data_IF_923365898859
#
_entry.id   IF_923365898859
#
_cell.length_a   1.000
_cell.length_b   1.000
_cell.length_c   1.000
_cell.angle_alpha   90.00
_cell.angle_beta   90.00
_cell.angle_gamma   90.00
#
_symmetry.space_group_name_H-M   'P 1'
#
loop_
_entity.id
_entity.type
_entity.pdbx_description
1 polymer ?
#
# COMPACT_ATOMS: atom_id res chain seq x y z
N UNK A 1 5.48 -5.48 -21.22
CA UNK A 1 6.10 -6.57 -20.92
C UNK A 1 5.78 -7.80 -20.80
N UNK A 2 6.25 -8.63 -20.77
CA UNK A 2 5.92 -10.58 -20.15
C UNK A 2 5.91 -10.33 -18.30
N UNK A 3 5.38 -10.97 -17.68
CA UNK A 3 6.04 -11.30 -16.20
C UNK A 3 7.01 -11.39 -15.93
N UNK A 4 8.13 -12.14 -17.15
CA UNK A 4 9.83 -12.49 -17.10
C UNK A 4 10.07 -10.95 -17.08
N UNK A 5 10.28 -10.53 -18.21
CA UNK A 5 10.66 -9.25 -18.26
C UNK A 5 10.54 -8.40 -17.03
N UNK A 6 9.31 -8.24 -16.62
CA UNK A 6 9.37 -7.21 -15.32
C UNK A 6 9.75 -7.55 -14.14
N UNK A 7 9.91 -8.80 -13.97
CA UNK A 7 10.64 -9.21 -13.05
C UNK A 7 12.33 -9.12 -13.00
N UNK A 8 12.45 -9.26 -14.01
CA UNK A 8 14.24 -8.73 -14.56
C UNK A 8 14.65 -7.04 -14.55
N UNK A 9 13.65 -6.42 -14.54
CA UNK A 9 13.61 -5.41 -14.43
C UNK A 9 13.59 -4.86 -13.22
N UNK A 10 12.74 -5.36 -11.98
CA UNK A 10 12.47 -4.93 -10.87
C UNK A 10 13.17 -5.48 -10.04
N UNK A 11 14.32 -6.95 -10.19
CA UNK A 11 15.73 -7.02 -9.57
C UNK A 11 16.60 -6.04 -9.68
N UNK A 12 16.60 -5.47 -11.24
CA UNK A 12 17.67 -4.72 -11.48
C UNK A 12 17.70 -3.05 -10.24
N UNK A 13 15.91 -2.81 -10.25
CA UNK A 13 15.98 -1.60 -9.44
C UNK A 13 15.94 -2.11 -8.22
N UNK A 14 15.95 -3.57 -7.44
CA UNK A 14 16.10 -3.46 -6.18
C UNK A 14 16.37 -5.38 -5.90
N UNK A 15 17.67 -5.54 -5.86
CA UNK A 15 18.52 -7.03 -5.93
C UNK A 15 17.42 -8.07 -4.96
N UNK A 16 17.25 -7.38 -4.27
CA UNK A 16 16.60 -7.61 -2.48
C UNK A 16 14.96 -8.58 -2.68
N UNK A 17 14.67 -8.07 -3.72
CA UNK A 17 13.08 -8.42 -4.13
C UNK A 17 12.37 -9.70 -4.00
N UNK A 18 11.83 -9.87 -2.97
CA UNK A 18 10.70 -11.20 -3.30
C UNK A 18 9.85 -11.57 -4.21
N UNK A 19 9.24 -12.40 -4.67
CA UNK A 19 8.03 -12.74 -5.36
C UNK A 19 7.53 -13.43 -5.02
N UNK A 20 5.62 -13.21 -5.24
CA UNK A 20 4.92 -14.32 -5.17
C UNK A 20 4.32 -14.58 -6.76
N UNK A 21 3.85 -16.00 -7.35
CA UNK A 21 3.41 -16.39 -8.34
C UNK A 21 1.91 -16.33 -8.05
N UNK A 22 1.01 -15.91 -9.30
CA UNK A 22 -0.55 -15.82 -9.08
C UNK A 22 -1.29 -14.90 -10.14
N UNK A 23 -2.46 -14.46 -10.43
CA UNK A 23 -3.09 -14.17 -10.98
C UNK A 23 -2.06 -12.45 -11.52
N UNK A 24 -1.36 -12.19 -10.41
CA UNK A 24 -0.96 -10.43 -10.33
C UNK A 24 0.71 -11.36 -10.15
N UNK A 25 1.40 -10.36 -10.96
CA UNK A 25 2.89 -10.37 -10.95
C UNK A 25 3.14 -9.57 -9.22
N UNK A 26 3.32 -10.39 -8.55
CA UNK A 26 3.42 -9.52 -7.06
C UNK A 26 5.40 -9.42 -6.26
N UNK A 27 5.48 -8.35 -6.04
CA UNK A 27 6.90 -7.89 -5.00
C UNK A 27 6.53 -8.09 -3.76
N UNK A 28 7.83 -8.42 -3.17
CA UNK A 28 7.09 -8.33 -1.76
C UNK A 28 8.84 -7.54 -1.42
N UNK A 29 8.21 -6.43 -0.42
CA UNK A 29 9.30 -5.52 0.27
C UNK A 29 9.34 -5.09 1.51
N UNK A 30 10.37 -4.68 1.87
CA UNK A 30 10.43 -3.94 2.93
C UNK A 30 9.85 -2.21 3.04
N UNK A 31 9.12 -2.11 4.00
CA UNK A 31 8.46 -0.78 4.04
C UNK A 31 9.83 0.41 3.65
N UNK A 32 11.18 0.15 4.25
CA UNK A 32 12.39 1.38 4.48
C UNK A 32 12.68 1.29 2.79
N UNK A 33 12.06 0.02 1.72
CA UNK A 33 12.87 -0.23 0.30
C UNK A 33 11.44 0.81 -0.82
N UNK A 34 10.51 0.88 -0.06
CA UNK A 34 8.84 1.55 -0.98
C UNK A 34 9.01 2.50 -1.76
N UNK A 35 9.55 3.28 -1.10
CA UNK A 35 9.40 5.09 -1.41
C UNK A 35 10.40 5.08 -2.48
N UNK A 36 11.48 4.52 -3.09
CA UNK A 36 12.56 4.34 -3.41
C UNK A 36 11.99 3.70 -4.84
N UNK A 37 11.57 2.86 -4.54
CA UNK A 37 11.40 1.65 -5.74
C UNK A 37 9.90 2.24 -6.62
N UNK A 38 9.19 3.39 -5.99
CA UNK A 38 8.12 4.02 -6.13
C UNK A 38 8.29 4.58 -7.19
N UNK A 39 9.13 5.66 -6.94
CA UNK A 39 9.71 6.59 -7.44
C UNK A 39 10.33 6.06 -9.32
N UNK A 40 11.20 5.08 -8.93
CA UNK A 40 11.84 4.10 -9.93
C UNK A 40 10.76 3.90 -10.89
N UNK A 41 9.16 3.08 -10.11
CA UNK A 41 8.37 2.58 -10.93
C UNK A 41 7.82 3.51 -12.37
N UNK A 42 7.51 4.72 -11.42
CA UNK A 42 7.11 5.87 -12.31
C UNK A 42 7.89 6.20 -13.53
N UNK A 43 9.06 6.87 -12.92
CA UNK A 43 9.71 7.62 -13.97
C UNK A 43 10.66 7.09 -14.69
N UNK A 44 10.95 5.30 -14.96
CA UNK A 44 11.45 4.72 -15.96
C UNK A 44 10.68 4.52 -16.61
N UNK A 45 11.18 5.31 -17.76
CA UNK A 45 10.21 4.98 -19.37
C UNK A 45 9.80 3.63 -20.06
N UNK A 46 10.46 2.74 -19.20
CA UNK A 46 10.14 1.17 -20.31
C UNK A 46 9.17 0.77 -19.18
N UNK A 47 8.85 0.90 -17.80
CA UNK A 47 7.69 0.42 -16.92
C UNK A 47 6.76 1.37 -16.84
N UNK A 48 6.80 2.85 -16.61
CA UNK A 48 5.68 3.80 -16.58
C UNK A 48 4.46 3.51 -15.90
N UNK A 49 5.09 2.95 -15.10
CA UNK A 49 3.87 2.51 -13.63
C UNK A 49 3.31 3.71 -13.47
N UNK A 50 2.16 4.63 -14.29
CA UNK A 50 1.81 5.86 -13.88
C UNK A 50 0.19 6.08 -13.38
N UNK A 51 -0.26 4.97 -12.85
CA UNK A 51 -1.72 4.51 -12.67
C UNK A 51 -1.61 3.84 -11.08
N UNK A 52 -1.69 4.17 -9.73
CA UNK A 52 -1.82 3.88 -8.89
C UNK A 52 -3.62 3.41 -8.64
N UNK A 53 -4.12 2.35 -8.85
CA UNK A 53 -5.12 1.99 -8.81
C UNK A 53 -6.32 1.74 -7.70
N UNK A 54 -5.25 0.94 -6.79
CA UNK A 54 -5.70 0.51 -5.51
C UNK A 54 -4.75 0.67 -4.60
N UNK A 55 -5.01 0.52 -2.69
CA UNK A 55 -3.99 0.80 -2.29
C UNK A 55 -4.72 0.47 -0.86
N UNK A 56 -4.46 -0.71 0.08
CA UNK A 56 -5.16 -1.42 1.08
C UNK A 56 -4.35 -1.66 1.73
N UNK A 57 -4.80 -2.16 3.30
CA UNK A 57 -4.20 -2.76 4.06
C UNK A 57 -4.69 -4.38 4.36
N UNK A 58 -3.58 -5.22 4.64
CA UNK A 58 -4.72 -6.45 5.62
C UNK A 58 -4.14 -6.95 6.79
N UNK A 59 -5.00 -7.15 7.89
CA UNK A 59 -4.74 -7.17 8.93
C UNK A 59 -4.51 -8.62 9.21
N UNK A 60 -3.22 -9.02 9.76
CA UNK A 60 -3.20 -10.65 10.20
C UNK A 60 -2.92 -10.87 11.20
N UNK A 61 -3.27 -10.22 12.32
CA UNK A 61 -3.22 -9.67 13.91
C UNK A 61 -2.00 -10.02 13.89
N UNK A 62 -0.87 -10.54 13.57
CA UNK A 62 0.56 -10.78 14.25
C UNK A 62 1.39 -9.43 13.41
N UNK A 63 0.44 -8.88 11.96
CA UNK A 63 1.38 -7.54 11.81
C UNK A 63 0.31 -6.96 10.41
N UNK A 64 0.67 -5.86 10.04
CA UNK A 64 -0.28 -5.76 8.85
C UNK A 64 0.77 -5.61 7.50
N UNK A 65 -0.48 -6.17 6.40
CA UNK A 65 0.70 -5.75 5.27
C UNK A 65 -0.23 -4.85 4.38
N UNK A 66 0.67 -4.01 4.00
CA UNK A 66 0.21 -2.73 2.76
C UNK A 66 0.09 -3.43 1.31
N UNK A 67 -0.69 -3.39 0.69
CA UNK A 67 -1.18 -3.10 -0.85
C UNK A 67 -1.52 -2.91 -1.60
N UNK A 68 -0.30 -3.03 -2.79
CA UNK A 68 -0.37 -1.21 -4.01
C UNK A 68 -0.73 -1.74 -5.20
N UNK A 69 -1.65 -1.54 -5.75
CA UNK A 69 -1.95 -2.22 -7.26
C UNK A 69 -1.69 -0.88 -8.37
N UNK A 70 -0.55 -1.20 -9.00
CA UNK A 70 -0.15 -0.24 -10.08
C UNK A 70 -0.17 -1.06 -11.07
N UNK A 71 -0.76 -0.09 -12.26
CA UNK A 71 -0.87 -0.04 -13.86
C UNK A 71 -0.12 0.91 -14.87
N UNK A 72 0.90 0.29 -15.89
CA UNK A 72 0.89 1.17 -16.58
C UNK A 72 -0.57 1.40 -17.71
N UNK A 73 -0.46 2.80 -17.52
CA UNK A 73 -1.79 3.13 -18.86
C UNK A 73 -1.06 3.13 -20.58
N UNK A 74 0.34 2.97 -20.38
CA UNK A 74 0.61 3.35 -21.72
C UNK A 74 1.58 1.93 -22.27
N UNK A 75 1.48 0.72 -21.00
CA UNK A 75 2.13 -0.43 -21.92
C UNK A 75 1.10 -1.52 -21.49
N UNK A 76 0.14 -1.29 -20.49
CA UNK A 76 -0.72 -2.51 -20.24
C UNK A 76 -0.33 -3.48 -19.19
N UNK A 77 0.53 -2.96 -18.23
CA UNK A 77 1.48 -4.34 -17.83
C UNK A 77 0.72 -3.86 -16.41
N UNK A 78 0.91 -4.43 -15.24
CA UNK A 78 0.54 -4.16 -14.09
C UNK A 78 1.28 -5.20 -13.02
N UNK A 79 1.53 -4.65 -12.02
CA UNK A 79 2.09 -5.31 -10.43
C UNK A 79 1.41 -4.80 -9.51
N UNK A 80 1.75 -5.80 -8.41
CA UNK A 80 0.98 -6.04 -6.97
C UNK A 80 2.79 -5.86 -6.34
N UNK A 81 2.41 -4.77 -5.42
CA UNK A 81 3.19 -4.61 -4.16
C UNK A 81 2.70 -4.67 -2.77
N UNK A 82 3.79 -5.56 -1.92
CA UNK A 82 3.15 -5.70 -0.54
C UNK A 82 4.49 -5.50 -0.28
N UNK A 83 3.66 -4.82 1.26
CA UNK A 83 4.94 -4.57 1.95
C UNK A 83 4.51 -4.57 3.58
N UNK A 84 4.85 -5.72 4.84
CA UNK A 84 4.92 -6.19 5.90
C UNK A 84 4.94 -4.92 6.80
N UNK A 85 4.16 -4.53 7.59
CA UNK A 85 4.24 -3.66 8.87
C UNK A 85 4.48 -3.99 10.27
N UNK A 86 5.35 -3.40 10.72
CA UNK A 86 4.75 -4.20 12.25
C UNK A 86 3.54 -3.69 13.02
N UNK A 87 2.28 -4.83 13.49
CA UNK A 87 1.17 -3.67 14.10
C UNK A 87 1.36 -3.37 15.33
N UNK A 88 2.41 -3.11 15.92
CA UNK A 88 2.31 -2.55 17.19
C UNK A 88 2.48 -0.90 16.70
N UNK A 89 3.58 -0.78 16.10
CA UNK A 89 3.33 0.57 14.99
C UNK A 89 3.74 0.68 13.61
N UNK A 90 2.66 0.15 12.78
CA UNK A 90 2.69 0.90 11.27
C UNK A 90 2.81 1.48 11.17
N UNK A 91 4.26 1.75 10.44
CA UNK A 91 4.19 2.99 9.50
C UNK A 91 5.30 2.73 8.05
N UNK A 92 4.74 3.49 7.20
CA UNK A 92 5.87 3.16 5.85
C UNK A 92 5.34 5.24 5.11
N UNK A 93 6.45 5.15 4.61
CA UNK A 93 6.34 6.66 3.91
C UNK A 93 5.24 6.72 2.86
N UNK A 94 4.90 7.83 2.40
CA UNK A 94 3.81 8.96 1.68
C UNK A 94 4.40 8.30 0.35
N UNK A 95 3.22 7.88 -0.67
CA UNK A 95 3.75 8.00 -2.21
C UNK A 95 2.51 9.10 -2.93
N UNK A 96 1.97 9.79 -1.77
CA UNK A 96 0.59 10.65 -2.75
C UNK A 96 1.37 11.59 -3.77
N UNK A 97 2.61 11.85 -3.42
CA UNK A 97 3.19 12.97 -4.56
C UNK A 97 3.66 12.22 -5.64
N UNK A 98 3.76 11.13 -5.70
CA UNK A 98 4.24 10.31 -6.55
C UNK A 98 3.11 10.17 -7.41
N UNK A 99 2.01 9.38 -6.87
CA UNK A 99 0.28 8.99 -7.26
C UNK A 99 -0.50 9.79 -6.33
N UNK A 100 -0.88 10.88 -7.17
CA UNK A 100 -1.84 11.84 -6.53
C UNK A 100 -3.17 10.51 -5.62
N UNK A 101 -3.67 9.97 -6.51
CA UNK A 101 -4.75 9.07 -5.97
C UNK A 101 -4.45 8.54 -4.57
N UNK A 102 -2.98 8.17 -4.15
CA UNK A 102 -2.82 7.63 -3.04
C UNK A 102 -2.63 8.68 -1.65
N UNK A 103 -3.27 9.74 -2.05
CA UNK A 103 -3.61 10.65 -0.83
C UNK A 103 -4.82 9.62 -0.22
N UNK A 104 -5.96 9.71 -0.67
CA UNK A 104 -6.93 9.71 -0.39
C UNK A 104 -7.11 8.39 0.15
N UNK A 105 -6.84 7.19 -0.63
CA UNK A 105 -6.31 5.69 -0.05
C UNK A 105 -5.58 5.63 1.21
N UNK A 106 -4.45 6.68 1.16
CA UNK A 106 -3.57 6.32 2.30
C UNK A 106 -4.56 7.32 3.30
N UNK A 107 -5.12 8.11 3.33
CA UNK A 107 -6.11 8.72 4.68
C UNK A 107 -7.08 7.50 5.20
N UNK A 108 -7.53 6.76 4.03
CA UNK A 108 -8.67 5.83 4.12
C UNK A 108 -7.63 4.40 5.29
N UNK A 109 -6.22 3.91 4.95
CA UNK A 109 -5.58 3.23 5.52
C UNK A 109 -5.37 4.18 6.82
N UNK A 110 -4.94 4.76 7.07
CA UNK A 110 -4.92 5.73 8.24
C UNK A 110 -5.94 5.56 9.39
N UNK A 111 -7.16 5.81 8.96
CA UNK A 111 -8.13 6.15 9.52
C UNK A 111 -8.46 4.39 10.10
N UNK A 112 -8.66 3.58 9.38
CA UNK A 112 -9.20 2.35 9.61
C UNK A 112 -8.35 1.34 10.06
N UNK A 113 -7.10 1.17 9.51
CA UNK A 113 -5.96 0.17 10.26
C UNK A 113 -5.15 1.28 10.95
N UNK A 114 -4.79 2.42 11.48
CA UNK A 114 -3.75 3.41 12.44
C UNK A 114 -2.31 2.95 11.44
N UNK A 115 -2.41 2.63 10.03
CA UNK A 115 -1.03 2.82 9.55
C UNK A 115 -0.55 4.21 9.70
N UNK A 116 0.78 4.36 10.07
CA UNK A 116 1.14 5.49 9.81
C UNK A 116 1.77 6.40 8.13
N UNK A 117 1.57 7.69 7.89
CA UNK A 117 1.76 7.62 6.22
C UNK A 117 3.00 8.40 6.22
N UNK A 118 4.54 8.69 6.64
CA UNK A 118 5.55 9.15 6.56
C UNK A 118 5.29 9.85 5.58
N UNK A 119 5.46 11.92 5.82
CA UNK A 119 5.33 12.80 5.57
C UNK A 119 4.14 13.12 4.61
N UNK A 120 3.02 12.85 5.01
CA UNK A 120 1.81 12.68 4.38
C UNK A 120 1.18 14.05 4.16
N UNK A 121 1.17 14.69 3.39
CA UNK A 121 0.80 16.01 3.43
C UNK A 121 -0.85 16.71 4.17
N UNK A 122 -1.66 15.99 4.83
CA UNK A 122 -2.51 16.03 5.38
C UNK A 122 -3.47 14.82 5.56
N UNK A 123 -2.56 14.09 6.66
CA UNK A 123 -2.92 12.59 7.27
C UNK A 123 -4.33 13.18 7.93
N UNK A 124 -5.43 12.78 7.76
CA UNK A 124 -6.53 13.16 9.00
C UNK A 124 -7.97 12.47 8.46
N UNK A 125 -8.88 12.28 8.92
CA UNK A 125 -10.29 11.47 8.67
C UNK A 125 -10.71 11.83 7.57
N UNK A 126 -11.00 10.67 6.65
CA UNK A 126 -11.83 11.06 5.37
C UNK A 126 -13.27 10.33 5.18
N UNK A 127 -13.31 9.44 5.77
CA UNK A 127 -14.64 8.90 5.73
C UNK A 127 -15.87 9.03 7.14
N UNK A 128 -14.44 8.51 7.80
CA UNK A 128 -14.92 8.53 9.38
C UNK A 128 -15.59 9.29 9.85
N UNK A 129 -17.03 9.54 10.88
CA UNK A 129 -17.16 11.00 11.36
C UNK A 129 -16.23 11.30 12.40
N UNK A 130 -16.09 12.74 12.65
CA UNK A 130 -15.95 13.17 13.85
C UNK A 130 -15.81 12.47 15.11
N UNK A 131 -14.91 12.47 15.88
CA UNK A 131 -15.17 11.94 16.83
C UNK A 131 -14.13 10.57 17.04
N UNK A 132 -13.90 9.73 15.87
CA UNK A 132 -13.59 8.65 15.73
C UNK A 132 -12.17 8.45 15.29
N UNK A 133 -11.75 9.38 15.23
CA UNK A 133 -9.72 9.49 15.99
C UNK A 133 -9.01 8.51 16.74
N UNK A 134 -8.34 7.12 15.67
CA UNK A 134 -7.59 6.22 16.99
C UNK A 134 -8.81 4.91 16.74
N UNK A 135 -10.03 4.67 16.24
CA UNK A 135 -10.86 4.02 16.61
C UNK A 135 -10.39 2.46 15.85
N UNK A 136 -9.55 2.55 14.68
CA UNK A 136 -9.17 1.74 13.50
C UNK A 136 -10.61 0.35 13.37
N UNK A 137 -11.06 0.94 13.05
CA UNK A 137 -12.75 0.06 12.47
C UNK A 137 -12.40 -1.25 11.71
N UNK A 138 -11.78 -1.40 10.74
CA UNK A 138 -11.27 -2.63 10.57
C UNK A 138 -10.06 -3.49 10.52
N UNK A 139 -9.28 -2.86 12.03
CA UNK A 139 -8.59 -4.03 12.50
C UNK A 139 -9.88 -5.45 13.01
N UNK A 140 -9.22 -6.41 13.25
CA UNK A 140 -9.49 -7.75 13.67
C UNK A 140 -10.47 -7.65 15.19
N UNK A 141 -9.40 -6.92 16.08
CA UNK A 141 -9.53 -6.47 17.24
C UNK A 141 -10.51 -5.47 17.83
N UNK A 142 -11.04 -4.78 16.99
CA UNK A 142 -12.25 -3.43 16.98
C UNK A 142 -13.17 -4.08 17.51
N UNK A 143 -13.53 -3.42 18.71
CA UNK A 143 -15.26 -3.41 19.23
C UNK A 143 -16.11 -2.54 19.35
N UNK A 144 -17.02 -2.47 18.95
CA UNK A 144 -17.95 -1.10 19.43
C UNK A 144 -19.04 -1.99 20.74
N UNK A 145 -18.89 -2.03 21.32
CA UNK A 145 -19.72 -2.12 22.49
C UNK A 145 -21.39 -1.46 22.23
N UNK A 146 -21.47 -0.71 21.93
CA UNK A 146 -22.55 0.19 21.48
C UNK A 146 -23.85 -0.88 20.23
N UNK A 147 -22.87 -0.70 19.13
CA UNK A 147 -23.43 -0.97 17.80
C UNK A 147 -23.30 -2.41 17.02
N UNK A 148 -21.76 -3.11 17.75
CA UNK A 148 -21.62 -4.61 17.40
C UNK A 148 -22.60 -5.61 18.16
N UNK A 149 -23.14 -6.52 17.51
CA UNK A 149 -23.84 -7.79 17.97
C UNK A 149 -22.72 -8.80 17.83
N UNK A 150 -22.63 -9.43 18.73
CA UNK A 150 -21.88 -10.51 19.37
C UNK A 150 -22.75 -11.67 19.73
N UNK A 151 -22.36 -12.68 18.54
CA UNK A 151 -23.48 -14.02 18.31
C UNK A 151 -22.69 -14.97 19.43
#
# INVERSE_FOLDING_TARGET
MTKEELKTKIIELLPGATFEEGQWLTIIIEPEHWRLLARQLRQDTSLAFDYLFCLTCIDWKTHLTMVYHLDSTKFRHNIVIKSKLDAANPAIETVSDIWKTANFHEREVYEMFGVNFLDHPDLRLLILPDGWEGKKPLLKNFEDPVNMIRL
#
